data_IF_569319962388
#
_entry.id   IF_569319962388
#
_cell.length_a   1.000
_cell.length_b   1.000
_cell.length_c   1.000
_cell.angle_alpha   90.00
_cell.angle_beta   90.00
_cell.angle_gamma   90.00
#
_symmetry.space_group_name_H-M   'P 1'
#
loop_
_entity.id
_entity.type
_entity.pdbx_description
1 polymer ?
#
# COMPACT_ATOMS: atom_id res chain seq x y z
N UNK A 1 21.05 16.47 39.90
CA UNK A 1 22.15 17.59 39.32
C UNK A 1 21.62 17.60 37.29
N UNK A 2 20.43 18.73 37.13
CA UNK A 2 19.75 18.64 36.01
C UNK A 2 20.54 19.74 35.27
N UNK A 3 21.59 19.00 34.20
CA UNK A 3 22.10 19.81 32.95
C UNK A 3 21.30 20.88 32.64
N UNK A 4 21.24 21.62 33.10
CA UNK A 4 20.88 23.03 32.09
C UNK A 4 21.72 23.19 30.84
N UNK A 5 20.96 22.37 29.93
CA UNK A 5 21.65 22.16 28.38
C UNK A 5 21.23 23.37 27.26
N UNK A 6 22.43 24.25 27.73
CA UNK A 6 22.85 25.32 26.13
C UNK A 6 21.28 26.42 25.67
N UNK A 7 21.69 27.63 25.28
CA UNK A 7 20.78 28.33 24.97
C UNK A 7 20.39 27.68 23.44
N UNK A 8 19.89 26.73 23.01
CA UNK A 8 19.61 25.91 22.17
C UNK A 8 18.24 26.56 21.62
N UNK A 9 16.70 26.06 22.46
CA UNK A 9 15.59 26.30 22.04
C UNK A 9 15.00 26.88 23.38
N UNK A 10 15.29 27.97 23.89
CA UNK A 10 14.39 28.71 24.75
C UNK A 10 12.76 28.76 24.30
N UNK A 11 11.29 28.13 24.56
CA UNK A 11 10.32 28.38 24.43
C UNK A 11 9.82 30.10 24.41
N UNK A 12 9.46 30.19 23.66
CA UNK A 12 8.81 31.53 23.69
C UNK A 12 8.34 31.99 24.59
N UNK A 13 7.24 31.34 25.28
CA UNK A 13 6.74 31.84 26.72
C UNK A 13 7.22 31.32 28.07
N UNK A 14 8.60 31.12 27.99
CA UNK A 14 9.17 30.81 29.14
C UNK A 14 9.60 32.09 29.67
N UNK A 15 9.27 32.05 31.56
CA UNK A 15 9.64 33.02 31.80
C UNK A 15 10.29 32.23 32.96
N UNK A 16 11.91 33.00 32.98
CA UNK A 16 13.00 32.78 34.12
C UNK A 16 12.13 32.82 35.61
N UNK A 17 12.57 31.85 36.82
CA UNK A 17 12.66 31.88 38.02
C UNK A 17 12.36 33.28 38.76
N UNK A 18 12.94 34.49 37.84
CA UNK A 18 12.77 35.91 38.25
C UNK A 18 11.91 36.64 38.01
N UNK A 19 10.79 36.25 37.06
CA UNK A 19 10.09 36.65 36.64
C UNK A 19 10.04 36.95 35.17
N UNK A 20 11.70 37.08 34.27
CA UNK A 20 12.11 37.96 33.00
C UNK A 20 11.56 36.82 32.27
N UNK A 21 10.77 37.45 31.26
CA UNK A 21 10.22 36.97 30.41
C UNK A 21 11.44 36.30 29.12
N UNK A 22 12.90 35.65 29.41
CA UNK A 22 13.76 34.86 28.53
C UNK A 22 13.31 34.53 27.20
N UNK A 23 12.43 33.59 27.20
CA UNK A 23 11.68 33.38 25.62
C UNK A 23 11.29 34.16 24.99
N UNK A 24 10.40 35.12 25.31
CA UNK A 24 10.20 36.38 24.37
C UNK A 24 11.43 37.38 23.92
N UNK A 25 12.02 37.59 24.85
CA UNK A 25 13.50 38.49 24.69
C UNK A 25 14.31 37.99 23.50
N UNK A 26 14.54 36.72 23.74
CA UNK A 26 15.70 35.45 23.04
C UNK A 26 14.84 35.84 21.23
N UNK A 27 13.94 35.71 21.01
CA UNK A 27 12.77 35.38 20.05
C UNK A 27 12.73 37.05 19.44
N UNK A 28 12.75 37.95 20.17
CA UNK A 28 12.95 39.43 19.51
C UNK A 28 14.43 39.91 18.93
N UNK A 29 15.47 38.65 19.92
CA UNK A 29 16.83 38.91 19.28
C UNK A 29 17.40 38.31 17.94
N UNK A 30 16.09 37.40 17.85
CA UNK A 30 16.65 36.28 16.88
C UNK A 30 16.19 37.17 15.41
N UNK A 31 14.58 37.89 15.31
CA UNK A 31 14.06 38.29 14.75
C UNK A 31 14.58 39.94 14.24
N UNK A 32 15.70 40.49 15.05
CA UNK A 32 16.31 41.52 14.77
C UNK A 32 18.33 41.92 14.82
N UNK A 33 18.59 40.45 14.24
CA UNK A 33 19.77 39.94 14.63
C UNK A 33 20.77 41.07 13.96
N UNK A 34 20.69 42.66 13.37
CA UNK A 34 20.98 43.72 12.84
C UNK A 34 21.37 44.57 14.29
N UNK A 35 20.16 44.45 15.18
CA UNK A 35 20.51 45.67 15.81
C UNK A 35 20.72 44.59 17.24
N UNK A 36 21.63 43.58 17.42
CA UNK A 36 22.42 43.31 18.57
C UNK A 36 23.55 44.11 18.48
N UNK A 37 24.34 44.38 19.33
CA UNK A 37 25.72 44.89 18.99
C UNK A 37 26.70 43.09 19.09
N UNK A 38 27.78 43.26 18.02
CA UNK A 38 28.70 42.41 17.85
C UNK A 38 29.16 41.74 19.36
N UNK A 39 29.51 42.74 20.13
CA UNK A 39 30.01 41.93 21.69
C UNK A 39 28.61 41.38 22.06
N UNK A 40 27.79 41.80 22.05
CA UNK A 40 26.85 40.75 22.81
C UNK A 40 26.39 39.88 21.71
N UNK A 41 26.26 39.81 20.36
CA UNK A 41 26.33 38.49 19.71
C UNK A 41 27.53 37.53 19.65
N UNK A 42 28.95 37.84 20.27
CA UNK A 42 30.07 36.99 20.38
C UNK A 42 29.40 36.59 22.04
N UNK A 43 28.78 37.02 22.59
CA UNK A 43 28.68 36.08 23.93
C UNK A 43 27.70 35.16 23.84
N UNK A 44 26.68 35.38 23.01
CA UNK A 44 25.68 34.99 22.79
C UNK A 44 26.03 33.39 21.93
N UNK A 45 26.74 33.69 21.09
CA UNK A 45 27.14 32.27 19.92
C UNK A 45 28.36 31.65 21.15
N UNK A 46 28.90 32.31 21.75
CA UNK A 46 29.59 30.92 22.96
C UNK A 46 28.64 30.47 23.54
N UNK A 47 27.81 31.15 23.83
CA UNK A 47 26.72 30.29 24.62
C UNK A 47 25.42 29.29 24.30
N UNK A 48 26.24 29.18 23.10
CA UNK A 48 25.20 28.77 22.05
C UNK A 48 23.88 28.62 21.21
N UNK A 49 23.99 29.57 21.15
CA UNK A 49 22.45 30.49 20.64
C UNK A 49 22.44 30.46 19.37
N UNK A 50 21.11 29.80 19.18
CA UNK A 50 20.34 29.30 17.59
C UNK A 50 19.58 30.83 17.26
N UNK A 51 20.44 31.34 16.05
CA UNK A 51 20.17 32.27 15.65
C UNK A 51 18.69 31.99 14.53
N UNK A 52 19.09 31.20 13.62
CA UNK A 52 17.94 30.32 12.79
C UNK A 52 17.50 29.10 13.01
N UNK A 53 16.53 28.99 13.47
CA UNK A 53 15.61 27.53 14.33
C UNK A 53 14.93 26.97 13.13
N UNK A 54 14.90 27.86 11.75
CA UNK A 54 14.61 26.80 10.83
C UNK A 54 15.43 25.92 10.14
N UNK A 55 16.86 26.32 10.44
CA UNK A 55 17.70 25.27 10.27
C UNK A 55 18.04 24.40 11.00
N UNK A 56 18.30 24.93 12.18
CA UNK A 56 18.12 23.34 13.38
C UNK A 56 17.07 22.44 12.93
N UNK A 57 15.75 22.83 12.68
CA UNK A 57 14.69 22.36 12.48
C UNK A 57 14.89 21.37 11.18
N UNK A 58 15.50 22.15 10.20
CA UNK A 58 15.92 21.09 8.70
C UNK A 58 16.41 20.23 8.99
N UNK A 59 17.59 20.29 10.01
CA UNK A 59 19.25 19.06 10.31
C UNK A 59 18.18 18.38 11.00
N UNK A 60 17.40 18.38 12.31
CA UNK A 60 16.60 17.30 12.90
C UNK A 60 15.70 16.46 12.17
N UNK A 61 14.77 17.04 10.79
CA UNK A 61 14.39 17.01 9.99
C UNK A 61 15.35 15.83 8.79
N UNK A 62 16.37 16.24 8.37
CA UNK A 62 17.43 16.05 7.20
C UNK A 62 17.42 14.27 8.16
N UNK A 63 18.00 14.59 9.53
CA UNK A 63 18.69 13.41 9.90
C UNK A 63 17.41 12.67 10.29
N UNK A 64 16.27 12.98 10.43
CA UNK A 64 15.35 11.64 10.75
C UNK A 64 14.78 11.07 9.66
N UNK A 65 14.88 11.50 8.01
CA UNK A 65 14.39 11.17 6.70
C UNK A 65 15.66 9.79 6.77
N UNK A 66 16.84 10.43 7.23
CA UNK A 66 17.88 9.83 6.36
C UNK A 66 18.06 8.40 7.45
N UNK A 67 17.85 8.84 8.57
CA UNK A 67 17.69 7.02 9.49
C UNK A 67 16.45 6.51 9.30
N UNK A 68 15.67 7.07 8.86
CA UNK A 68 14.34 6.25 8.20
C UNK A 68 14.91 5.65 6.98
N UNK A 69 15.38 6.03 5.66
CA UNK A 69 15.59 5.66 4.65
C UNK A 69 16.99 4.58 4.92
N UNK A 70 17.42 4.67 6.02
CA UNK A 70 18.89 3.70 6.08
C UNK A 70 17.58 2.47 6.84
N UNK A 71 16.75 2.91 7.88
CA UNK A 71 16.10 1.34 8.09
C UNK A 71 15.04 0.66 7.40
N UNK A 72 14.88 1.85 6.34
CA UNK A 72 13.47 1.08 5.14
C UNK A 72 13.93 0.69 3.92
N UNK A 73 14.83 1.23 3.48
CA UNK A 73 15.54 1.17 2.40
C UNK A 73 15.13 2.09 1.25
N UNK A 74 13.76 3.01 1.85
CA UNK A 74 12.49 3.86 1.10
C UNK A 74 12.35 5.23 1.96
N UNK A 75 12.16 6.08 1.12
CA UNK A 75 11.57 7.33 1.84
C UNK A 75 9.92 7.63 1.78
N UNK A 76 9.15 5.91 1.24
CA UNK A 76 8.01 6.27 1.86
C UNK A 76 7.19 6.08 2.81
N UNK A 77 7.65 7.02 4.01
CA UNK A 77 7.00 7.65 5.29
C UNK A 77 5.43 7.87 5.17
N UNK A 78 4.49 6.78 6.15
CA UNK A 78 3.65 7.37 6.45
C UNK A 78 3.07 8.40 7.12
N UNK A 79 2.00 9.12 6.86
CA UNK A 79 1.75 10.27 7.73
C UNK A 79 1.70 10.20 8.63
N UNK A 80 1.17 8.98 9.36
CA UNK A 80 1.38 8.77 10.94
C UNK A 80 2.61 8.71 11.70
N UNK A 81 3.61 8.21 10.80
CA UNK A 81 4.69 8.20 11.63
C UNK A 81 5.36 9.22 11.98
N UNK A 82 6.34 8.66 13.63
CA UNK A 82 6.26 9.58 14.36
C UNK A 82 7.97 8.98 14.64
N UNK A 83 9.12 9.32 14.98
CA UNK A 83 10.37 8.84 15.61
C UNK A 83 10.50 8.58 16.95
N UNK A 84 11.31 7.96 17.00
CA UNK A 84 11.05 7.52 18.83
C UNK A 84 11.70 8.97 19.76
N UNK A 85 12.21 9.92 19.28
CA UNK A 85 12.40 10.92 19.92
C UNK A 85 10.96 11.87 19.73
N UNK A 86 9.96 11.49 19.12
CA UNK A 86 8.68 12.10 19.61
C UNK A 86 8.52 13.14 18.01
N UNK A 87 9.51 12.87 17.34
CA UNK A 87 9.40 13.98 16.01
C UNK A 87 8.60 13.27 14.85
N UNK A 88 7.10 14.58 14.39
CA UNK A 88 6.04 13.87 13.67
C UNK A 88 6.79 14.40 12.20
N UNK A 89 7.40 13.33 11.79
CA UNK A 89 8.48 13.32 10.45
C UNK A 89 6.72 12.95 9.65
N UNK A 90 6.37 11.67 9.41
CA UNK A 90 4.94 12.05 8.39
C UNK A 90 4.53 12.79 8.16
N UNK A 91 3.72 13.31 9.11
CA UNK A 91 2.75 14.80 10.01
C UNK A 91 3.83 15.50 9.21
N UNK A 92 4.79 15.95 8.95
CA UNK A 92 5.95 17.54 8.66
C UNK A 92 5.59 17.13 6.73
N UNK A 93 5.73 15.68 6.57
CA UNK A 93 6.21 15.87 5.00
C UNK A 93 4.63 15.89 4.52
N UNK A 94 3.86 15.30 5.22
CA UNK A 94 2.07 15.27 4.83
C UNK A 94 1.65 17.08 4.47
N UNK A 95 1.96 17.83 5.24
CA UNK A 95 2.03 19.64 5.58
C UNK A 95 2.74 20.08 4.36
N UNK A 96 3.81 19.42 3.89
CA UNK A 96 5.40 20.11 3.14
C UNK A 96 4.26 19.54 1.67
N UNK A 97 3.87 18.69 1.30
CA UNK A 97 2.97 18.29 0.05
C UNK A 97 1.56 18.81 0.16
N UNK A 98 1.19 19.02 1.37
CA UNK A 98 0.02 19.86 0.99
C UNK A 98 0.23 21.62 0.68
N UNK A 99 1.01 22.24 1.42
CA UNK A 99 1.90 23.31 1.00
C UNK A 99 2.60 23.03 -0.34
N UNK A 100 3.27 22.74 -1.14
CA UNK A 100 3.41 22.13 -2.57
C UNK A 100 2.33 22.23 -3.39
N UNK A 101 1.25 21.62 -3.08
CA UNK A 101 0.11 21.56 -4.24
C UNK A 101 -0.97 22.50 -4.00
N UNK A 102 -1.08 23.36 -3.40
CA UNK A 102 -1.28 24.81 -2.91
C UNK A 102 -0.70 25.59 -3.17
N UNK A 103 0.93 25.67 -3.79
CA UNK A 103 1.55 26.28 -4.16
C UNK A 103 1.66 27.79 -3.77
N UNK A 104 2.03 27.03 -2.24
CA UNK A 104 2.36 28.24 -0.85
C UNK A 104 4.37 27.69 -0.67
N UNK A 105 4.17 26.90 -0.76
CA UNK A 105 5.95 26.10 -0.11
C UNK A 105 6.52 26.79 -0.82
N UNK A 106 7.46 27.73 -0.11
CA UNK A 106 8.67 28.62 -0.40
C UNK A 106 9.58 27.61 -1.50
N UNK A 107 10.42 28.21 -2.83
CA UNK A 107 10.89 27.27 -4.03
C UNK A 107 12.25 27.16 -2.99
N UNK A 108 12.84 27.45 -2.01
CA UNK A 108 14.17 26.73 -1.43
C UNK A 108 13.70 26.22 -0.43
N UNK A 109 12.74 26.02 0.73
CA UNK A 109 12.16 25.07 0.91
C UNK A 109 12.02 23.52 0.44
N UNK A 110 11.12 24.06 -1.10
CA UNK A 110 10.84 22.87 -2.16
C UNK A 110 12.17 22.20 -2.47
N UNK A 111 13.51 22.89 -3.07
CA UNK A 111 14.74 22.41 -3.21
C UNK A 111 15.35 21.68 -2.43
N UNK A 112 15.57 21.84 -1.55
CA UNK A 112 15.92 21.49 0.37
C UNK A 112 15.18 19.91 0.35
N UNK A 113 14.04 19.75 0.14
CA UNK A 113 12.97 18.42 -0.27
C UNK A 113 13.55 17.82 -1.02
N UNK A 114 13.60 18.12 -2.56
CA UNK A 114 13.65 17.75 -3.40
C UNK A 114 15.30 16.77 -3.54
N UNK A 115 16.11 17.78 -3.09
CA UNK A 115 18.05 17.09 -2.86
C UNK A 115 17.49 15.99 -2.00
N UNK A 116 16.77 15.92 -1.07
CA UNK A 116 16.41 14.66 0.28
C UNK A 116 16.46 13.66 -0.92
N UNK A 117 15.21 13.33 -1.79
CA UNK A 117 14.37 12.65 -2.42
C UNK A 117 13.35 12.81 -1.90
N UNK A 118 12.95 13.59 -1.56
CA UNK A 118 11.55 13.76 -0.74
C UNK A 118 10.10 14.16 -2.41
N UNK A 119 9.43 13.12 -2.77
CA UNK A 119 8.78 13.35 -3.53
C UNK A 119 7.53 14.06 -2.45
N UNK A 120 7.63 15.81 -3.46
CA UNK A 120 6.13 16.96 -2.61
C UNK A 120 4.89 16.59 -3.57
N UNK A 121 5.19 15.62 -4.74
CA UNK A 121 3.58 15.71 -5.17
C UNK A 121 2.97 14.75 -4.36
N UNK A 122 1.51 15.29 -4.13
CA UNK A 122 0.54 14.39 -3.44
C UNK A 122 -0.24 13.94 -4.27
N UNK A 123 -0.09 13.84 -5.71
CA UNK A 123 -0.53 12.75 -6.93
C UNK A 123 0.14 11.48 -6.62
N UNK A 124 1.06 11.01 -6.27
CA UNK A 124 1.71 9.84 -6.67
C UNK A 124 2.00 8.56 -5.31
N UNK A 125 1.15 8.44 -4.19
CA UNK A 125 1.06 7.32 -3.68
C UNK A 125 0.53 6.15 -4.48
N UNK A 126 -0.99 5.82 -4.77
CA UNK A 126 -2.03 5.92 -5.86
C UNK A 126 -1.12 5.82 -7.47
N UNK A 127 -0.05 6.44 -7.74
CA UNK A 127 0.46 6.45 -8.92
C UNK A 127 1.96 5.57 -8.92
N UNK A 128 2.50 5.42 -7.61
CA UNK A 128 3.30 4.89 -7.74
C UNK A 128 3.29 3.33 -7.29
N UNK A 129 2.57 3.09 -6.61
CA UNK A 129 1.91 1.82 -6.41
C UNK A 129 1.12 1.25 -7.58
N UNK A 130 0.61 1.68 -8.28
CA UNK A 130 0.84 1.47 -9.70
C UNK A 130 1.96 1.21 -10.73
N UNK A 131 3.01 2.18 -10.76
CA UNK A 131 3.81 2.10 -10.84
C UNK A 131 5.07 0.92 -10.95
N UNK A 132 5.12 0.55 -9.35
CA UNK A 132 5.60 -0.59 -8.37
C UNK A 132 5.07 -2.09 -9.28
N UNK A 133 3.06 -1.78 -9.38
CA UNK A 133 2.47 -2.92 -9.79
C UNK A 133 2.42 -3.11 -11.13
N UNK A 134 2.62 -1.81 -11.95
CA UNK A 134 3.25 -2.63 -13.51
C UNK A 134 4.24 -2.81 -13.90
N UNK A 135 5.38 -2.41 -12.86
CA UNK A 135 7.15 -3.30 -12.83
C UNK A 135 6.94 -4.93 -12.57
N UNK A 136 6.09 -4.84 -11.22
CA UNK A 136 5.85 -6.29 -11.02
C UNK A 136 4.90 -7.14 -12.68
N UNK A 137 4.03 -6.40 -12.70
CA UNK A 137 3.72 -7.11 -14.47
C UNK A 137 4.41 -7.22 -15.42
N UNK A 138 5.18 -6.31 -15.55
CA UNK A 138 6.27 -6.35 -16.75
C UNK A 138 7.34 -7.71 -16.45
N UNK A 139 8.01 -7.92 -15.02
CA UNK A 139 8.85 -9.27 -14.80
C UNK A 139 7.98 -9.85 -15.25
N UNK A 140 6.68 -10.16 -14.50
CA UNK A 140 5.85 -11.41 -14.96
C UNK A 140 5.51 -11.85 -15.92
N UNK A 141 5.83 -10.53 -16.52
CA UNK A 141 5.47 -11.23 -18.56
C UNK A 141 6.16 -11.03 -19.41
N UNK A 142 7.72 -11.01 -18.60
CA UNK A 142 8.99 -11.29 -19.18
C UNK A 142 9.44 -12.55 -19.01
N UNK A 143 8.98 -13.10 -17.87
CA UNK A 143 9.25 -14.54 -17.60
C UNK A 143 8.09 -15.50 -18.05
N UNK A 144 6.98 -15.10 -17.95
CA UNK A 144 6.10 -16.13 -18.05
C UNK A 144 5.42 -15.60 -19.83
N UNK A 145 4.95 -14.49 -20.43
CA UNK A 145 4.51 -14.19 -21.45
C UNK A 145 3.30 -13.69 -21.42
N UNK A 146 2.27 -13.63 -20.66
CA UNK A 146 0.97 -13.21 -20.79
C UNK A 146 0.71 -12.94 -19.28
N UNK A 147 -0.29 -12.11 -18.47
CA UNK A 147 -1.06 -12.05 -17.30
C UNK A 147 -2.13 -13.01 -17.05
N UNK A 148 -2.18 -13.96 -17.67
CA UNK A 148 -3.32 -14.53 -18.41
C UNK A 148 -3.69 -15.77 -16.91
N UNK A 149 -1.89 -16.53 -16.92
CA UNK A 149 -2.21 -17.39 -15.95
C UNK A 149 -1.95 -17.33 -14.48
N UNK A 150 -1.91 -15.75 -14.22
CA UNK A 150 -1.22 -15.73 -13.00
C UNK A 150 -2.15 -16.24 -11.74
N UNK A 151 -1.78 -17.27 -10.96
CA UNK A 151 -2.27 -17.59 -9.75
C UNK A 151 -2.43 -16.47 -8.90
N UNK A 152 -3.48 -16.63 -8.09
CA UNK A 152 -3.71 -15.76 -6.54
C UNK A 152 -2.30 -15.54 -5.88
N UNK A 153 -2.47 -16.78 -5.51
CA UNK A 153 -1.66 -16.76 -4.68
C UNK A 153 0.25 -16.44 -5.32
N UNK A 154 0.34 -16.00 -6.22
CA UNK A 154 1.69 -15.72 -6.46
C UNK A 154 2.03 -14.22 -6.13
N UNK A 155 3.51 -14.89 -5.41
CA UNK A 155 4.28 -13.42 -4.85
C UNK A 155 5.71 -13.92 -5.96
N UNK A 156 6.15 -12.30 -6.50
CA UNK A 156 7.51 -12.41 -7.03
C UNK A 156 8.74 -12.67 -6.47
N UNK A 157 10.10 -12.65 -6.98
CA UNK A 157 10.95 -12.32 -6.08
C UNK A 157 11.38 -11.32 -5.12
N UNK A 158 10.62 -10.51 -5.48
CA UNK A 158 10.47 -9.08 -4.49
C UNK A 158 9.89 -9.04 -3.14
N UNK A 159 9.44 -10.38 -2.86
CA UNK A 159 7.57 -10.48 -1.80
C UNK A 159 6.89 -9.49 -2.25
N UNK A 160 6.73 -9.06 -3.97
CA UNK A 160 5.33 -8.54 -3.79
C UNK A 160 4.06 -9.72 -4.60
N UNK A 161 3.07 -9.59 -3.69
CA UNK A 161 1.97 -10.11 -3.73
C UNK A 161 1.11 -9.53 -5.16
N UNK A 162 1.15 -9.98 -6.01
CA UNK A 162 0.87 -9.90 -7.77
C UNK A 162 0.19 -10.23 -8.22
N UNK A 163 -0.61 -12.03 -7.80
CA UNK A 163 -1.54 -12.43 -8.08
C UNK A 163 -2.46 -11.54 -6.80
N UNK A 164 -2.64 -11.55 -5.48
CA UNK A 164 -3.59 -11.10 -5.20
C UNK A 164 -3.82 -9.75 -5.79
N UNK A 165 -3.11 -9.04 -6.14
CA UNK A 165 -3.40 -7.19 -7.26
C UNK A 165 -3.81 -7.63 -8.40
N UNK A 166 -3.53 -8.75 -9.21
CA UNK A 166 -4.39 -8.63 -10.80
C UNK A 166 -5.80 -8.98 -9.98
N UNK A 167 -5.95 -10.08 -9.42
CA UNK A 167 -7.46 -10.81 -8.35
C UNK A 167 -8.20 -9.46 -8.59
N UNK A 168 -7.21 -8.46 -7.78
CA UNK A 168 -8.71 -7.45 -6.60
C UNK A 168 -8.88 -6.42 -8.41
N UNK A 169 -8.13 -6.38 -9.27
CA UNK A 169 -8.30 -5.79 -10.67
C UNK A 169 -9.39 -6.49 -11.36
N UNK A 170 -9.77 -7.63 -11.37
CA UNK A 170 -10.66 -8.83 -12.09
C UNK A 170 -11.99 -8.92 -11.11
N UNK A 171 -12.01 -8.68 -9.81
CA UNK A 171 -13.08 -7.96 -9.28
C UNK A 171 -13.63 -6.49 -9.39
N UNK A 172 -12.79 -5.56 -9.16
CA UNK A 172 -12.97 -4.18 -9.76
C UNK A 172 -13.75 -4.29 -10.65
N UNK A 173 -13.94 -4.76 -12.48
CA UNK A 173 -14.04 -5.19 -13.54
C UNK A 173 -15.52 -5.72 -14.05
N UNK A 174 -15.29 -6.57 -12.78
CA UNK A 174 -16.51 -7.57 -12.72
C UNK A 174 -18.11 -7.19 -12.42
N UNK A 175 -17.97 -5.95 -11.27
CA UNK A 175 -18.58 -5.23 -10.51
C UNK A 175 -18.90 -5.97 -9.32
N UNK A 176 -18.25 -6.95 -8.80
CA UNK A 176 -18.31 -7.16 -7.15
C UNK A 176 -17.85 -6.21 -6.17
N UNK A 177 -17.50 -5.20 -6.54
CA UNK A 177 -17.21 -4.16 -5.58
C UNK A 177 -16.89 -2.79 -6.31
N UNK A 178 -17.66 -2.17 -5.49
CA UNK A 178 -17.36 -0.96 -5.52
C UNK A 178 -16.43 0.05 -5.89
N UNK A 179 -16.17 0.60 -7.59
CA UNK A 179 -15.73 1.28 -7.90
C UNK A 179 -15.15 0.79 -9.32
N UNK A 180 -14.39 2.17 -10.53
CA UNK A 180 -13.94 1.69 -11.61
C UNK A 180 -12.66 1.37 -12.01
N UNK A 181 -12.55 1.08 -12.56
CA UNK A 181 -11.16 0.85 -13.27
C UNK A 181 -11.02 1.86 -14.06
N UNK A 182 -10.16 2.79 -14.67
CA UNK A 182 -9.48 4.21 -15.37
C UNK A 182 -9.11 3.57 -16.05
N UNK A 183 -9.65 3.79 -17.84
CA UNK A 183 -9.60 3.23 -18.83
C UNK A 183 -8.28 2.95 -19.19
N UNK A 184 -7.14 4.29 -19.00
CA UNK A 184 -6.19 3.76 -19.20
C UNK A 184 -5.05 3.00 -18.21
N UNK A 185 -5.70 2.69 -17.21
CA UNK A 185 -5.48 1.19 -16.42
C UNK A 185 -5.53 -0.13 -17.18
N UNK A 186 -6.90 0.63 -17.25
CA UNK A 186 -7.37 -0.96 -18.39
C UNK A 186 -6.51 -1.19 -19.56
N UNK A 187 -6.12 -0.42 -20.18
CA UNK A 187 -5.60 -0.60 -21.59
C UNK A 187 -4.47 -1.04 -21.35
N UNK A 188 -3.68 -0.30 -19.64
CA UNK A 188 -2.04 -0.81 -19.29
C UNK A 188 -2.09 -2.18 -19.03
N UNK A 189 -2.87 -2.74 -18.56
CA UNK A 189 -3.13 -4.38 -18.00
C UNK A 189 -3.57 -5.01 -19.48
N UNK A 190 -4.42 -4.31 -20.28
CA UNK A 190 -4.48 -5.34 -21.70
C UNK A 190 -3.45 -5.30 -22.35
N UNK A 191 -2.49 -4.43 -22.86
CA UNK A 191 -1.18 -4.48 -23.55
C UNK A 191 -0.49 -5.53 -22.78
N UNK A 192 -0.15 -6.02 -21.66
CA UNK A 192 0.29 -7.06 -20.91
C UNK A 192 -0.46 -8.17 -20.71
N UNK A 193 -1.80 -8.57 -21.78
CA UNK A 193 -2.24 -9.81 -22.02
C UNK A 193 -3.04 -10.26 -20.76
N UNK A 194 -3.88 -9.24 -19.95
CA UNK A 194 -4.63 -9.46 -19.04
C UNK A 194 -6.05 -9.94 -19.32
N UNK A 195 -6.04 -11.13 -18.63
CA UNK A 195 -7.55 -11.60 -19.08
C UNK A 195 -8.40 -10.98 -17.38
N UNK A 196 -9.25 -10.37 -17.95
CA UNK A 196 -10.59 -10.04 -16.99
C UNK A 196 -11.40 -10.63 -16.42
N UNK A 197 -11.61 -11.41 -17.19
CA UNK A 197 -13.01 -13.14 -16.68
C UNK A 197 -11.76 -14.20 -17.78
N UNK A 198 -11.74 -15.25 -17.09
CA UNK A 198 -11.54 -15.77 -17.30
C UNK A 198 -12.16 -16.75 -18.12
N UNK A 199 -12.61 -16.69 -19.51
CA UNK A 199 -14.41 -17.21 -19.87
C UNK A 199 -13.56 -18.50 -19.90
N UNK A 200 -14.64 -19.20 -19.40
CA UNK A 200 -14.63 -20.76 -19.20
C UNK A 200 -14.68 -21.00 -21.10
N UNK A 201 -13.92 -22.08 -21.18
CA UNK A 201 -13.57 -22.04 -22.39
C UNK A 201 -15.01 -22.52 -23.59
N UNK A 202 -15.59 -23.31 -22.50
CA UNK A 202 -17.05 -23.52 -22.95
C UNK A 202 -17.97 -23.96 -22.11
N UNK A 203 -19.42 -24.47 -22.86
CA UNK A 203 -19.73 -25.78 -21.66
C UNK A 203 -19.30 -27.08 -22.30
N UNK A 204 -20.02 -28.14 -21.17
CA UNK A 204 -19.06 -29.44 -21.30
C UNK A 204 -20.30 -30.11 -22.48
N UNK A 205 -19.24 -31.00 -23.46
CA UNK A 205 -19.59 -31.53 -24.56
C UNK A 205 -20.30 -32.73 -24.26
N UNK A 206 -21.34 -33.32 -24.75
CA UNK A 206 -22.09 -34.62 -24.85
C UNK A 206 -20.94 -35.90 -24.25
N UNK A 207 -20.33 -35.91 -24.44
CA UNK A 207 -19.21 -37.07 -24.31
C UNK A 207 -18.84 -37.01 -22.84
N UNK A 208 -18.41 -35.80 -22.74
CA UNK A 208 -18.00 -35.20 -21.14
C UNK A 208 -18.99 -35.33 -20.35
N UNK A 209 -20.11 -35.21 -20.80
CA UNK A 209 -21.13 -35.06 -19.92
C UNK A 209 -21.57 -36.88 -19.47
N UNK A 210 -21.57 -37.72 -20.71
CA UNK A 210 -22.11 -38.75 -20.33
C UNK A 210 -20.64 -39.77 -19.52
N UNK A 211 -19.49 -39.46 -19.38
CA UNK A 211 -18.45 -39.87 -18.68
C UNK A 211 -18.45 -39.36 -17.34
N UNK A 212 -19.26 -37.67 -17.41
CA UNK A 212 -19.02 -37.59 -15.51
C UNK A 212 -20.34 -38.42 -14.69
N UNK A 213 -21.53 -38.55 -15.65
CA UNK A 213 -22.63 -39.47 -15.00
C UNK A 213 -21.77 -40.98 -14.29
N UNK A 214 -21.09 -41.67 -15.62
CA UNK A 214 -20.83 -42.89 -15.02
C UNK A 214 -19.81 -43.02 -14.06
N UNK A 215 -18.90 -41.63 -13.22
CA UNK A 215 -18.41 -41.58 -12.00
C UNK A 215 -18.89 -41.62 -10.95
N UNK A 216 -18.42 -41.92 -9.77
CA UNK A 216 -19.13 -41.63 -8.77
C UNK A 216 -18.13 -41.80 -7.28
N UNK A 217 -18.56 -41.21 -6.19
CA UNK A 217 -17.61 -40.96 -5.05
C UNK A 217 -16.11 -40.05 -5.69
N UNK A 218 -14.47 -40.78 -5.17
CA UNK A 218 -13.25 -39.47 -5.70
C UNK A 218 -12.83 -39.47 -6.70
N UNK A 219 -13.63 -40.69 -7.81
CA UNK A 219 -13.36 -40.00 -9.04
C UNK A 219 -14.06 -39.18 -9.67
N UNK A 220 -15.49 -38.94 -9.32
CA UNK A 220 -16.25 -38.09 -9.49
C UNK A 220 -15.62 -36.78 -9.32
N UNK A 221 -15.52 -36.54 -8.34
CA UNK A 221 -14.75 -35.42 -7.47
C UNK A 221 -13.30 -34.94 -7.81
N UNK A 222 -12.53 -35.83 -8.97
CA UNK A 222 -11.49 -35.76 -9.77
C UNK A 222 -11.37 -35.16 -10.76
N UNK A 223 -12.42 -36.23 -11.13
CA UNK A 223 -13.14 -35.10 -12.87
C UNK A 223 -13.90 -33.46 -12.75
N UNK A 224 -14.48 -33.40 -11.64
CA UNK A 224 -15.21 -32.51 -11.64
C UNK A 224 -14.23 -31.07 -11.40
N UNK A 225 -13.46 -31.51 -10.78
CA UNK A 225 -11.98 -30.61 -10.47
C UNK A 225 -11.04 -30.45 -11.68
N UNK A 226 -10.60 -31.27 -12.33
CA UNK A 226 -10.24 -31.34 -13.53
C UNK A 226 -10.98 -30.44 -14.84
N UNK A 227 -12.44 -30.76 -15.06
CA UNK A 227 -13.09 -29.75 -15.88
C UNK A 227 -13.33 -28.65 -15.31
N UNK A 228 -13.45 -28.28 -14.40
CA UNK A 228 -13.48 -27.10 -13.22
C UNK A 228 -11.68 -26.25 -13.61
N UNK A 229 -10.98 -26.72 -13.27
CA UNK A 229 -9.39 -26.40 -13.76
C UNK A 229 -9.30 -25.73 -15.11
N UNK A 230 -9.68 -26.99 -15.75
CA UNK A 230 -9.54 -26.57 -17.78
C UNK A 230 -10.48 -25.85 -18.49
N UNK A 231 -11.19 -25.36 -17.00
CA UNK A 231 -11.93 -24.23 -17.21
C UNK A 231 -13.76 -24.27 -18.33
N UNK A 232 -14.62 -25.51 -17.89
CA UNK A 232 -15.74 -25.91 -18.00
C UNK A 232 -16.56 -25.18 -16.93
N UNK A 233 -17.84 -24.34 -17.87
CA UNK A 233 -18.47 -23.72 -16.92
C UNK A 233 -18.74 -25.11 -15.63
N UNK A 234 -19.15 -24.09 -14.33
CA UNK A 234 -19.81 -24.93 -13.71
C UNK A 234 -21.43 -25.09 -14.11
N UNK A 235 -21.85 -24.00 -14.16
CA UNK A 235 -23.73 -24.66 -15.01
C UNK A 235 -23.50 -25.84 -15.92
N UNK A 236 -22.93 -26.32 -16.66
CA UNK A 236 -23.09 -26.93 -17.35
C UNK A 236 -22.47 -28.63 -16.63
N UNK A 237 -21.20 -28.27 -15.69
CA UNK A 237 -21.25 -29.43 -15.13
C UNK A 237 -22.21 -30.10 -14.07
N UNK A 238 -23.15 -28.58 -13.41
CA UNK A 238 -24.10 -29.04 -12.66
C UNK A 238 -25.23 -29.44 -13.13
N UNK A 239 -25.30 -29.55 -14.31
CA UNK A 239 -26.29 -29.50 -15.46
C UNK A 239 -26.70 -30.70 -15.40
N UNK A 240 -24.91 -31.46 -16.20
CA UNK A 240 -24.96 -32.57 -16.23
C UNK A 240 -25.59 -33.71 -15.24
N UNK A 241 -24.63 -33.50 -14.22
CA UNK A 241 -25.33 -33.94 -12.96
C UNK A 241 -26.67 -34.20 -12.04
N UNK A 242 -27.48 -33.73 -12.79
CA UNK A 242 -28.63 -33.24 -12.36
C UNK A 242 -28.65 -32.31 -10.77
N UNK A 243 -27.79 -31.61 -10.73
CA UNK A 243 -28.20 -30.72 -9.47
C UNK A 243 -28.07 -29.15 -9.62
N UNK A 244 -28.39 -28.04 -8.52
CA UNK A 244 -27.99 -26.75 -8.77
C UNK A 244 -26.87 -26.67 -8.92
N UNK A 245 -26.32 -25.72 -9.55
CA UNK A 245 -24.97 -24.86 -9.44
C UNK A 245 -24.61 -24.60 -7.61
N UNK A 246 -25.24 -24.02 -6.95
CA UNK A 246 -24.69 -23.89 -5.56
C UNK A 246 -24.15 -24.95 -4.91
N UNK A 247 -25.29 -26.15 -5.23
CA UNK A 247 -24.59 -27.61 -4.75
C UNK A 247 -23.56 -28.21 -4.79
N UNK A 248 -23.07 -28.03 -6.40
CA UNK A 248 -22.17 -28.51 -6.73
C UNK A 248 -20.77 -27.47 -6.27
N UNK A 249 -20.88 -26.50 -5.97
CA UNK A 249 -20.11 -25.33 -5.08
C UNK A 249 -19.25 -26.05 -3.59
N UNK A 250 -20.73 -26.50 -3.49
CA UNK A 250 -20.67 -26.70 -2.22
C UNK A 250 -20.06 -28.07 -1.74
N UNK A 251 -20.22 -29.05 -2.99
CA UNK A 251 -19.55 -30.61 -3.10
C UNK A 251 -18.36 -30.28 -3.72
N UNK A 252 -17.66 -29.54 -4.33
CA UNK A 252 -16.45 -28.94 -4.91
C UNK A 252 -15.14 -28.20 -3.74
N UNK A 253 -16.13 -27.58 -2.54
CA UNK A 253 -15.71 -26.85 -1.38
C UNK A 253 -15.03 -28.56 -0.44
N UNK A 254 -16.01 -28.81 -0.27
CA UNK A 254 -15.88 -30.20 0.79
C UNK A 254 -15.06 -31.51 0.35
N UNK A 255 -15.10 -31.72 -1.38
CA UNK A 255 -14.05 -32.33 -1.58
C UNK A 255 -12.54 -31.58 -1.36
N UNK A 256 -12.54 -30.52 -2.05
CA UNK A 256 -11.06 -29.82 -1.53
C UNK A 256 -10.76 -29.39 -0.20
N UNK A 257 -11.83 -29.84 0.69
CA UNK A 257 -11.31 -30.10 2.57
C UNK A 257 -10.90 -31.24 2.63
N UNK A 258 -11.35 -32.70 2.52
CA UNK A 258 -11.86 -33.72 2.89
C UNK A 258 -11.14 -34.68 2.15
N UNK A 259 -11.09 -34.77 0.56
CA UNK A 259 -10.60 -35.45 -0.66
C UNK A 259 -11.40 -36.51 -0.66
N UNK A 260 -12.70 -36.25 -0.13
CA UNK A 260 -13.99 -37.54 -0.29
C UNK A 260 -15.27 -36.49 -0.90
N UNK A 261 -15.58 -36.92 -1.90
CA UNK A 261 -16.78 -36.58 -2.80
C UNK A 261 -17.93 -36.59 -1.79
N UNK A 262 -18.47 -35.98 -1.41
CA UNK A 262 -19.72 -36.28 -0.49
C UNK A 262 -21.00 -37.02 -1.39
N UNK A 263 -21.42 -38.10 -0.39
CA UNK A 263 -22.54 -39.05 -0.99
C UNK A 263 -23.80 -38.12 -0.16
N UNK A 264 -25.04 -38.13 -0.54
CA UNK A 264 -26.04 -37.95 -0.31
C UNK A 264 -26.49 -37.96 0.81
N UNK A 265 -26.23 -36.94 2.11
CA UNK A 265 -27.23 -37.02 3.50
C UNK A 265 -28.11 -36.07 2.92
N UNK A 266 -29.05 -36.91 3.12
CA UNK A 266 -30.68 -36.22 3.27
C UNK A 266 -30.98 -35.46 4.09
N UNK A 267 -31.72 -34.29 4.51
CA UNK A 267 -31.28 -33.94 5.19
C UNK A 267 -32.16 -34.50 6.48
N UNK A 268 -31.75 -34.36 7.66
CA UNK A 268 -32.00 -35.03 8.68
C UNK A 268 -33.32 -34.82 9.18
N UNK A 269 -34.62 -35.46 9.10
CA UNK A 269 -36.06 -34.95 9.32
C UNK A 269 -35.97 -33.76 9.94
N UNK A 270 -37.03 -32.79 9.74
CA UNK A 270 -37.86 -32.02 10.69
C UNK A 270 -38.43 -32.99 11.64
N UNK A 271 -38.13 -33.54 12.66
CA UNK A 271 -39.53 -34.09 13.24
C UNK A 271 -40.81 -33.19 13.50
N UNK A 272 -42.30 -33.46 13.55
CA UNK A 272 -42.83 -32.96 13.66
C UNK A 272 -43.30 -32.22 15.23
#
# INVERSE_FOLDING_TARGET
>A
MRACPVICCVPQRYVSPTGYRLGSKINTTRTTPHRVPESVRAVLDDLGMVWNTRDVDWQQFRSACQAYAAAHGHLDIPGSYTTEDGYRLGGRITRARRRAAEGTLDPAERARLEELGIDLTTRNRADRAWEHFLAACDRYTADHGSLANIEKAYVDDTGYALGARVSYYRTLDNGTREGSIPAQRRRALDDRGMIWRIAPRGDLTPAQAEHLRTLHGTELGTAVLALTDTGITQKSIAAALGMHRSYLNIKIRAYRATGAWPSRTAPAGRTP
#
